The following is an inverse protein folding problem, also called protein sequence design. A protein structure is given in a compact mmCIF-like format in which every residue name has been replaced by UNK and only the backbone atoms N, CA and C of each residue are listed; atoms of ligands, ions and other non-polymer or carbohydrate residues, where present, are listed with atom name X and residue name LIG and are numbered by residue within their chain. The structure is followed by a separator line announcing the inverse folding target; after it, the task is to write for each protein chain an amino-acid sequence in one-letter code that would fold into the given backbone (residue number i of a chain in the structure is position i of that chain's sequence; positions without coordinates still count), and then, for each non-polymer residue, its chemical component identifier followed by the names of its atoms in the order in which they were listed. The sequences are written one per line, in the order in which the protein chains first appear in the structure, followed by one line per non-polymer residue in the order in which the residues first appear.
data_IF_207878122257
#
_entry.id   IF_207878122257
#
_cell.length_a   1.000
_cell.length_b   1.000
_cell.length_c   1.000
_cell.angle_alpha   90.00
_cell.angle_beta   90.00
_cell.angle_gamma   90.00
#
_symmetry.space_group_name_H-M   'P 1'
#
loop_
_entity.id
_entity.type
_entity.pdbx_description
1 polymer ?
#
# COMPACT_ATOMS: atom_id res chain seq x y z
N UNK A 1 23.24 36.32 32.75
CA UNK A 1 23.04 35.59 33.74
C UNK A 1 22.16 35.51 33.93
N UNK A 2 20.81 34.24 33.64
CA UNK A 2 21.00 33.27 33.27
C UNK A 2 19.55 32.89 32.07
N UNK A 3 20.22 32.27 30.86
CA UNK A 3 19.10 32.01 30.04
C UNK A 3 18.91 30.73 30.47
N UNK A 4 17.42 30.06 31.01
CA UNK A 4 17.28 28.73 30.95
C UNK A 4 15.86 28.40 30.14
N UNK A 5 16.78 27.81 28.80
CA UNK A 5 16.53 27.04 27.73
C UNK A 5 14.90 26.00 28.42
N UNK A 6 13.43 26.19 28.24
CA UNK A 6 12.48 25.89 27.86
C UNK A 6 12.58 24.77 26.57
N UNK A 7 13.31 24.06 26.22
CA UNK A 7 13.03 23.31 24.72
C UNK A 7 12.44 22.08 25.74
N UNK A 8 10.74 22.19 26.03
CA UNK A 8 10.15 20.80 25.79
C UNK A 8 10.21 20.52 24.20
N UNK A 9 10.79 19.08 25.09
CA UNK A 9 10.93 18.29 23.50
C UNK A 9 9.95 17.75 23.01
N UNK A 10 9.50 18.15 22.18
CA UNK A 10 8.43 17.04 21.40
C UNK A 10 8.23 16.02 21.41
N UNK A 11 8.23 15.49 21.99
CA UNK A 11 7.77 13.45 22.22
C UNK A 11 6.60 13.28 21.00
N UNK A 12 7.38 12.81 19.89
CA UNK A 12 6.94 12.78 18.62
C UNK A 12 5.31 11.98 19.20
N UNK A 13 4.26 12.20 17.92
CA UNK A 13 3.05 11.81 18.23
C UNK A 13 3.18 10.35 18.00
N UNK A 14 2.97 9.32 18.76
CA UNK A 14 3.07 8.11 18.21
C UNK A 14 1.50 7.72 17.31
N UNK A 15 1.51 7.16 16.10
CA UNK A 15 0.47 6.83 15.11
C UNK A 15 0.03 5.31 15.11
N UNK A 16 -1.51 5.28 16.04
CA UNK A 16 -1.73 4.26 15.88
C UNK A 16 -2.20 2.76 14.56
N UNK A 17 -1.12 2.19 14.29
CA UNK A 17 -1.62 0.90 13.55
C UNK A 17 -3.22 0.35 13.13
N UNK A 18 -3.68 -0.11 12.45
CA UNK A 18 -4.64 -0.88 12.24
C UNK A 18 -4.86 -1.58 12.91
N UNK A 19 -3.88 -2.82 12.87
CA UNK A 19 -3.62 -4.06 13.96
C UNK A 19 -3.60 -3.27 15.48
N UNK A 20 -4.25 -3.91 16.35
CA UNK A 20 -4.23 -3.69 17.87
C UNK A 20 -2.94 -4.01 18.48
N UNK A 21 -2.37 -3.04 19.21
CA UNK A 21 -1.37 -3.01 19.76
C UNK A 21 0.37 -2.88 19.44
N UNK A 22 -0.59 -2.48 17.95
CA UNK A 22 0.76 -1.45 17.25
C UNK A 22 0.74 -0.04 16.78
N UNK A 23 1.94 0.57 16.72
CA UNK A 23 2.00 1.75 16.31
C UNK A 23 3.30 2.21 16.22
N UNK A 24 3.85 3.69 15.47
CA UNK A 24 4.82 4.14 14.55
C UNK A 24 4.86 6.20 14.98
N UNK A 25 6.29 6.30 14.60
CA UNK A 25 6.22 7.75 14.49
C UNK A 25 6.11 7.55 12.92
N UNK A 26 5.52 9.04 12.75
CA UNK A 26 5.17 9.34 11.14
C UNK A 26 6.71 9.49 10.40
N UNK A 27 7.73 9.91 10.68
CA UNK A 27 9.08 10.18 10.30
C UNK A 27 10.29 9.16 10.46
N UNK A 28 10.11 7.96 10.83
CA UNK A 28 10.63 7.06 11.03
C UNK A 28 11.01 6.52 9.93
N UNK A 29 11.96 6.02 9.35
CA UNK A 29 12.44 5.30 7.92
C UNK A 29 12.28 3.88 7.96
N UNK A 30 10.98 3.14 9.20
CA UNK A 30 10.40 1.95 9.69
C UNK A 30 8.99 2.07 10.08
N UNK A 31 8.16 1.32 9.71
CA UNK A 31 6.92 1.05 10.47
C UNK A 31 6.45 -0.41 10.73
N UNK A 32 6.53 -0.79 12.08
CA UNK A 32 5.96 -2.20 12.35
C UNK A 32 4.35 -2.47 12.28
N UNK A 33 3.65 -2.42 11.23
CA UNK A 33 2.42 -2.42 10.87
C UNK A 33 1.69 -3.68 11.95
N UNK A 34 1.95 -4.37 11.69
CA UNK A 34 1.19 -5.94 12.33
C UNK A 34 2.67 -6.75 12.76
N UNK A 35 2.29 -7.87 13.69
CA UNK A 35 3.24 -9.01 13.65
C UNK A 35 4.31 -9.48 12.45
N UNK A 36 3.36 -9.89 11.13
CA UNK A 36 4.34 -10.12 10.55
C UNK A 36 4.45 -8.82 9.34
N UNK A 37 4.56 -7.61 9.11
CA UNK A 37 4.51 -6.78 8.61
C UNK A 37 5.20 -5.73 9.43
N UNK A 38 6.42 -5.24 8.86
CA UNK A 38 7.27 -3.96 8.61
C UNK A 38 7.69 -3.42 7.62
N UNK A 39 7.13 -2.51 7.19
CA UNK A 39 7.61 -1.80 5.90
C UNK A 39 8.83 -0.49 5.96
N UNK A 40 9.40 -0.46 5.28
CA UNK A 40 10.41 0.27 5.15
C UNK A 40 10.29 1.49 3.81
N UNK A 41 10.91 2.59 4.90
CA UNK A 41 10.54 4.27 4.07
C UNK A 41 11.73 4.74 3.47
N UNK A 42 12.87 3.60 3.70
CA UNK A 42 14.67 4.81 3.49
C UNK A 42 14.06 4.98 1.91
N UNK A 43 13.65 4.65 0.95
CA UNK A 43 12.92 5.35 -0.34
C UNK A 43 12.45 6.20 -0.97
N UNK A 44 11.27 6.39 0.08
CA UNK A 44 10.37 7.71 0.42
C UNK A 44 11.66 8.77 0.92
N UNK A 45 12.02 8.18 2.00
CA UNK A 45 13.41 9.68 2.43
C UNK A 45 14.29 9.66 1.73
N UNK A 46 14.50 9.11 0.84
CA UNK A 46 15.48 8.93 -0.29
C UNK A 46 15.08 10.52 -1.41
N UNK A 47 14.22 10.10 -1.99
CA UNK A 47 13.80 10.37 -3.21
C UNK A 47 12.95 11.59 -2.91
N UNK A 48 11.73 11.90 -2.14
CA UNK A 48 10.78 12.90 -1.45
C UNK A 48 11.56 13.69 -0.47
N UNK A 49 11.62 15.53 -0.63
CA UNK A 49 12.06 16.31 0.24
C UNK A 49 10.21 17.31 0.61
N UNK A 50 10.37 17.70 1.31
CA UNK A 50 9.69 19.14 2.09
C UNK A 50 8.42 18.49 2.81
N UNK A 51 7.30 19.33 1.55
CA UNK A 51 6.04 18.91 2.26
C UNK A 51 5.80 17.72 0.97
N UNK A 52 6.38 17.94 0.13
CA UNK A 52 5.84 16.02 -1.07
C UNK A 52 6.28 14.84 0.08
N UNK A 53 7.53 14.85 0.77
CA UNK A 53 7.49 13.94 1.77
C UNK A 53 6.52 13.80 2.78
N UNK A 54 5.93 14.94 3.42
CA UNK A 54 5.60 15.04 4.87
C UNK A 54 3.83 14.49 3.89
N UNK A 55 3.17 15.29 3.06
CA UNK A 55 1.85 14.51 2.76
C UNK A 55 2.30 13.18 2.53
N UNK A 56 3.56 12.51 1.78
CA UNK A 56 3.57 10.89 0.91
C UNK A 56 3.91 10.18 2.84
N UNK A 57 3.46 10.61 3.60
CA UNK A 57 3.98 10.31 5.11
C UNK A 57 2.61 10.07 5.76
N UNK A 58 2.02 11.46 5.78
CA UNK A 58 0.91 11.43 6.14
C UNK A 58 -0.32 10.55 5.64
N UNK A 59 -0.30 10.27 4.18
CA UNK A 59 -1.18 9.73 3.29
C UNK A 59 -0.91 8.20 3.28
N UNK A 60 0.44 7.94 3.96
CA UNK A 60 0.81 6.77 3.98
C UNK A 60 -0.17 5.73 5.83
N UNK A 61 -0.19 6.97 6.25
CA UNK A 61 -0.39 7.05 7.88
C UNK A 61 -1.71 6.69 8.22
N UNK A 62 -2.62 7.84 7.17
CA UNK A 62 -3.77 7.27 6.62
C UNK A 62 -4.11 5.50 6.52
N UNK A 63 -3.71 5.05 5.49
CA UNK A 63 -3.71 3.85 5.10
C UNK A 63 -3.29 2.89 6.12
N UNK A 64 -1.99 3.01 6.80
CA UNK A 64 -1.53 2.13 7.79
C UNK A 64 -2.98 1.87 8.88
N UNK A 65 -3.26 3.36 8.91
CA UNK A 65 -4.65 3.03 10.18
C UNK A 65 -6.27 2.48 10.16
N UNK A 66 -6.04 2.67 8.68
CA UNK A 66 -7.78 2.29 8.68
C UNK A 66 -7.92 1.49 7.06
N UNK A 67 -6.38 0.83 7.15
CA UNK A 67 -6.68 -0.67 5.91
C UNK A 67 -5.80 -1.54 6.73
N UNK A 68 -5.62 -2.59 6.18
CA UNK A 68 -4.86 -3.63 6.21
C UNK A 68 -3.28 -3.60 6.39
N UNK A 69 -2.29 -3.89 7.27
CA UNK A 69 -0.73 -3.97 6.60
C UNK A 69 -0.36 -4.40 5.33
N UNK A 70 -0.87 -5.17 5.10
CA UNK A 70 -0.53 -6.01 3.74
C UNK A 70 -1.19 -4.84 2.35
N UNK A 71 -1.93 -4.00 2.23
CA UNK A 71 -3.01 -3.21 1.45
C UNK A 71 -2.01 -2.01 1.83
N UNK A 72 -1.53 -1.68 2.69
CA UNK A 72 -0.46 -0.75 2.90
C UNK A 72 0.83 -1.32 2.13
N UNK A 73 1.67 -1.92 2.66
CA UNK A 73 2.54 -2.59 2.04
C UNK A 73 2.49 -2.60 0.47
N UNK A 74 1.41 -3.42 0.11
CA UNK A 74 1.78 -3.20 -1.90
C UNK A 74 1.46 -1.72 -1.77
N UNK A 75 0.97 -0.79 -1.67
CA UNK A 75 0.69 0.34 -2.16
C UNK A 75 2.43 1.36 -1.90
N UNK A 76 2.95 1.01 -0.96
CA UNK A 76 4.13 1.30 -0.77
C UNK A 76 5.31 0.97 -1.42
N UNK A 77 5.38 -0.75 -2.02
CA UNK A 77 6.40 -0.97 -2.73
C UNK A 77 6.03 -0.73 -4.00
N UNK A 78 4.40 -0.46 -4.32
CA UNK A 78 4.38 -0.34 -5.92
C UNK A 78 5.03 1.71 -6.00
N UNK A 79 4.57 2.23 -5.18
CA UNK A 79 5.23 3.60 -5.13
C UNK A 79 6.51 3.83 -5.16
N UNK A 80 7.15 3.13 -4.36
CA UNK A 80 8.74 2.86 -4.17
C UNK A 80 9.26 2.62 -5.49
N UNK A 81 8.68 1.57 -6.03
CA UNK A 81 8.89 0.86 -7.80
C UNK A 81 9.09 2.44 -8.37
N UNK A 82 8.12 3.19 -8.76
CA UNK A 82 7.88 4.35 -9.84
C UNK A 82 9.13 5.19 -9.47
N UNK A 83 9.31 5.70 -7.66
CA UNK A 83 10.31 6.36 -7.36
C UNK A 83 11.82 5.87 -7.99
N UNK A 84 11.78 5.03 -7.72
CA UNK A 84 13.12 3.87 -8.49
C UNK A 84 13.41 4.23 -10.22
N UNK A 85 12.35 3.98 -10.47
CA UNK A 85 12.34 4.20 -12.01
C UNK A 85 12.36 5.64 -12.33
N UNK A 86 12.19 5.61 -11.71
CA UNK A 86 11.60 7.40 -12.69
C UNK A 86 12.64 8.57 -11.88
N UNK A 87 13.43 8.26 -10.98
CA UNK A 87 13.84 8.81 -9.87
C UNK A 87 14.03 10.37 -9.42
N UNK A 88 11.98 10.04 -9.25
CA UNK A 88 11.00 10.84 -9.39
C UNK A 88 11.40 11.78 -7.76
N UNK A 89 11.37 13.07 -7.76
CA UNK A 89 11.56 13.74 -6.54
C UNK A 89 10.30 14.05 -5.92
N UNK A 90 9.42 14.93 -7.46
CA UNK A 90 8.30 14.93 -7.11
C UNK A 90 7.27 14.56 -8.04
N UNK A 91 6.05 14.57 -7.37
CA UNK A 91 5.08 14.20 -8.34
C UNK A 91 4.23 14.36 -9.68
N UNK A 92 4.71 14.68 -10.87
CA UNK A 92 4.21 15.38 -11.73
C UNK A 92 3.67 14.55 -12.73
N UNK A 93 2.81 15.15 -13.44
CA UNK A 93 2.27 14.66 -14.76
C UNK A 93 3.16 13.69 -15.72
N UNK A 94 4.30 14.50 -15.69
CA UNK A 94 5.80 13.70 -16.75
C UNK A 94 6.45 12.63 -16.17
N UNK A 95 6.10 12.79 -14.72
CA UNK A 95 6.55 11.50 -13.70
C UNK A 95 5.78 10.32 -14.08
N UNK A 96 4.91 10.46 -14.06
CA UNK A 96 3.42 9.28 -14.69
C UNK A 96 3.40 8.74 -15.83
N UNK A 97 3.64 9.88 -16.95
CA UNK A 97 3.80 9.65 -18.19
C UNK A 97 4.77 8.77 -18.21
N UNK A 98 5.78 9.13 -17.78
CA UNK A 98 7.47 8.26 -18.27
C UNK A 98 7.12 6.98 -17.55
N UNK A 99 6.48 6.85 -15.93
CA UNK A 99 6.75 5.61 -15.68
C UNK A 99 5.84 4.49 -15.77
N UNK A 100 4.43 5.03 -16.69
CA UNK A 100 3.40 4.22 -17.44
C UNK A 100 4.40 3.43 -18.68
N UNK A 101 4.69 4.12 -19.20
CA UNK A 101 5.92 4.26 -20.62
C UNK A 101 6.53 2.93 -20.41
N UNK A 102 6.86 2.70 -18.90
CA UNK A 102 7.70 2.04 -18.33
C UNK A 102 7.39 0.01 -18.09
N UNK A 103 5.81 0.50 -17.82
CA UNK A 103 5.34 -0.41 -17.55
C UNK A 103 4.99 -1.62 -18.97
N UNK A 104 5.19 -2.97 -18.32
CA UNK A 104 4.51 -3.79 -19.32
C UNK A 104 2.54 -4.25 -19.21
N UNK A 105 1.89 -4.51 -20.06
CA UNK A 105 1.00 -5.35 -19.57
C UNK A 105 0.40 -5.86 -18.57
N UNK A 106 2.01 -7.36 -17.93
CA UNK A 106 1.74 -7.69 -17.04
C UNK A 106 2.01 -7.05 -15.30
N UNK A 107 2.49 -5.63 -15.58
CA UNK A 107 2.67 -4.48 -14.43
C UNK A 107 1.87 -3.33 -14.39
N UNK A 108 1.18 -3.04 -15.11
CA UNK A 108 0.15 -1.92 -15.99
C UNK A 108 -0.39 -1.36 -14.21
N UNK A 109 -0.71 -2.51 -13.51
CA UNK A 109 -1.54 -2.65 -12.38
C UNK A 109 -0.94 -1.81 -11.10
N UNK A 110 0.81 -1.82 -11.25
CA UNK A 110 0.87 -0.56 -10.51
C UNK A 110 0.31 0.72 -10.29
N UNK A 111 0.26 1.06 -11.56
CA UNK A 111 0.02 2.59 -11.56
C UNK A 111 -1.74 2.20 -11.83
N UNK A 112 -2.05 1.55 -11.41
CA UNK A 112 -3.66 1.61 -11.21
C UNK A 112 -3.62 1.69 -9.86
N UNK A 113 -2.62 0.87 -8.32
CA UNK A 113 -2.57 1.07 -7.40
C UNK A 113 -2.05 2.35 -7.33
N UNK A 114 -0.87 3.04 -7.54
CA UNK A 114 -0.78 4.14 -7.11
C UNK A 114 -1.90 5.51 -7.69
N UNK A 115 -2.51 5.55 -8.82
CA UNK A 115 -3.63 6.22 -8.91
C UNK A 115 -4.82 6.49 -7.68
N UNK A 116 -4.90 5.22 -6.97
CA UNK A 116 -5.79 5.33 -5.89
C UNK A 116 -5.13 6.08 -4.92
N UNK A 117 -3.69 5.60 -4.25
CA UNK A 117 -2.94 6.24 -3.17
C UNK A 117 -2.98 7.95 -3.85
N UNK A 118 -2.22 8.20 -4.83
CA UNK A 118 -2.11 9.60 -4.89
C UNK A 118 -3.91 10.29 -5.69
N UNK A 119 -4.61 9.92 -5.28
CA UNK A 119 -6.21 10.22 -5.64
C UNK A 119 -6.34 11.09 -3.55
N UNK A 120 -6.54 9.53 -3.22
CA UNK A 120 -6.72 9.71 -1.35
C UNK A 120 -5.66 10.58 -1.21
N UNK A 121 -4.37 10.69 -1.81
CA UNK A 121 -3.36 12.08 -0.59
C UNK A 121 -3.94 12.96 -0.82
N UNK A 122 -4.59 13.23 -2.07
CA UNK A 122 -4.93 14.46 -2.82
C UNK A 122 -6.02 15.44 -1.98
N UNK A 123 -7.35 13.87 -2.07
CA UNK A 123 -8.69 14.02 -1.29
C UNK A 123 -8.15 14.62 0.61
N UNK A 124 -7.48 14.01 1.08
CA UNK A 124 -6.65 14.30 2.80
C UNK A 124 -6.37 15.70 2.65
N UNK A 125 -6.04 16.15 1.63
CA UNK A 125 -5.59 18.06 1.60
C UNK A 125 -3.92 17.97 1.71
N UNK A 126 -3.47 16.89 1.79
CA UNK A 126 -1.74 16.83 2.18
C UNK A 126 -0.76 17.25 0.96
N UNK A 127 -0.01 18.48 1.00
CA UNK A 127 1.01 18.54 0.33
C UNK A 127 1.37 17.66 -0.62
N UNK A 128 1.62 18.15 -2.48
CA UNK A 128 2.50 17.00 -2.81
C UNK A 128 1.89 16.77 -4.42
N UNK A 129 0.34 17.09 -3.99
CA UNK A 129 -0.16 16.37 -5.47
C UNK A 129 -1.18 17.15 -5.59
N UNK A 130 -0.74 17.64 -7.10
CA UNK A 130 -1.64 18.68 -7.95
C UNK A 130 -2.64 18.29 -8.21
N UNK A 131 -3.97 18.98 -8.46
CA UNK A 131 -5.06 18.47 -9.21
C UNK A 131 -5.25 17.72 -10.65
N UNK A 132 -4.09 18.51 -11.35
CA UNK A 132 -3.65 18.50 -12.68
C UNK A 132 -2.77 16.93 -12.65
N UNK A 133 -2.04 16.20 -11.86
CA UNK A 133 -1.77 14.79 -11.22
C UNK A 133 -3.54 13.90 -11.50
N UNK A 134 -4.24 14.57 -11.09
CA UNK A 134 -5.37 13.53 -10.50
C UNK A 134 -6.19 13.84 -12.11
N UNK A 135 -6.02 14.81 -12.41
CA UNK A 135 -6.66 14.68 -13.68
C UNK A 135 -6.48 13.99 -15.32
N UNK A 136 -5.01 13.83 -14.78
CA UNK A 136 -4.54 13.34 -15.89
C UNK A 136 -5.13 11.50 -15.99
N UNK A 137 -4.36 10.94 -14.43
CA UNK A 137 -5.24 9.68 -14.07
C UNK A 137 -6.33 9.05 -14.32
N UNK A 138 -7.37 9.88 -14.07
CA UNK A 138 -8.59 10.01 -15.28
C UNK A 138 -9.10 9.29 -16.09
N UNK A 139 -8.18 10.61 -17.08
CA UNK A 139 -8.13 10.17 -18.27
C UNK A 139 -7.42 9.07 -18.80
N UNK A 140 -7.24 8.30 -18.01
CA UNK A 140 -6.21 7.20 -18.06
C UNK A 140 -7.19 5.21 -17.82
N UNK A 141 -7.55 4.82 -19.07
CA UNK A 141 -8.06 3.59 -18.65
C UNK A 141 -6.55 2.69 -18.36
N UNK A 142 -6.35 1.95 -17.20
CA UNK A 142 -5.37 0.83 -16.63
C UNK A 142 -5.61 -0.34 -16.67
N UNK A 143 -5.18 -1.71 -16.89
CA UNK A 143 -5.46 -2.89 -16.39
C UNK A 143 -5.36 -2.97 -15.15
N UNK A 144 -6.13 -3.99 -14.58
CA UNK A 144 -6.29 -4.43 -13.07
C UNK A 144 -4.91 -5.43 -13.38
N UNK A 145 -4.99 -6.30 -11.93
CA UNK A 145 -3.87 -7.08 -11.69
C UNK A 145 -4.50 -8.51 -12.77
N UNK A 146 -3.71 -9.14 -13.32
CA UNK A 146 -4.58 -10.26 -13.81
C UNK A 146 -5.25 -11.39 -12.63
N UNK A 147 -6.41 -12.02 -12.48
CA UNK A 147 -6.76 -12.89 -11.70
C UNK A 147 -7.86 -13.66 -12.34
N UNK A 148 -7.44 -14.75 -11.38
CA UNK A 148 -8.39 -16.48 -11.78
C UNK A 148 -7.91 -16.98 -13.40
N UNK A 149 -6.35 -16.64 -13.76
CA UNK A 149 -6.12 -17.16 -14.65
C UNK A 149 -5.71 -18.85 -14.47
N UNK A 150 -5.10 -18.82 -13.13
CA UNK A 150 -5.15 -20.60 -12.57
C UNK A 150 -6.22 -21.21 -12.69
N UNK A 151 -7.48 -20.59 -11.85
CA UNK A 151 -8.58 -20.62 -11.81
C UNK A 151 -9.10 -21.21 -13.52
N UNK A 152 -9.13 -20.09 -14.19
CA UNK A 152 -9.24 -20.40 -16.07
C UNK A 152 -9.05 -21.35 -16.51
N UNK A 153 -7.23 -22.17 -16.10
CA UNK A 153 -6.70 -22.43 -16.78
C UNK A 153 -6.89 -24.43 -16.16
N UNK A 154 -7.59 -24.37 -14.79
CA UNK A 154 -7.52 -25.73 -14.12
C UNK A 154 -6.45 -25.98 -13.71
N UNK A 155 -5.64 -25.17 -13.07
CA UNK A 155 -4.33 -25.08 -12.71
C UNK A 155 -4.17 -26.33 -12.00
N UNK A 156 -3.36 -27.97 -11.74
CA UNK A 156 -3.63 -28.73 -10.38
C UNK A 156 -3.29 -28.36 -9.19
N UNK A 157 -2.83 -26.88 -9.13
CA UNK A 157 -2.25 -25.98 -7.42
C UNK A 157 -2.62 -25.40 -7.16
N UNK A 158 -2.83 -24.71 -8.49
CA UNK A 158 -3.67 -22.92 -8.00
C UNK A 158 -4.90 -22.63 -8.53
N UNK A 159 -5.45 -23.80 -9.00
CA UNK A 159 -6.54 -23.66 -9.74
C UNK A 159 -7.93 -24.33 -8.37
N UNK A 160 -9.20 -24.48 -9.34
CA UNK A 160 -10.47 -24.77 -8.30
C UNK A 160 -10.11 -25.94 -7.69
N UNK A 161 -10.61 -26.63 -6.92
CA UNK A 161 -10.76 -27.80 -6.20
C UNK A 161 -11.34 -28.97 -7.53
N UNK A 162 -10.53 -29.77 -7.62
CA UNK A 162 -11.29 -30.82 -8.51
C UNK A 162 -12.36 -31.42 -7.77
N UNK A 163 -13.37 -31.95 -8.08
CA UNK A 163 -14.24 -32.78 -7.85
C UNK A 163 -14.27 -33.81 -6.49
N UNK A 164 -13.19 -34.05 -6.82
CA UNK A 164 -12.94 -35.27 -5.84
C UNK A 164 -12.08 -34.75 -4.29
N UNK A 165 -11.45 -33.50 -4.52
CA UNK A 165 -11.29 -32.76 -3.46
C UNK A 165 -11.98 -31.98 -3.07
N UNK A 166 -13.04 -31.30 -3.55
CA UNK A 166 -14.70 -31.10 -3.36
C UNK A 166 -15.10 -31.73 -2.34
N UNK A 167 -15.58 -33.14 -2.64
CA UNK A 167 -15.91 -34.25 -2.35
C UNK A 167 -15.78 -34.54 -0.73
N UNK A 168 -14.14 -34.34 -1.06
CA UNK A 168 -13.29 -34.64 0.53
C UNK A 168 -13.37 -33.61 1.38
N UNK A 169 -13.67 -32.40 0.99
CA UNK A 169 -13.54 -31.25 1.97
C UNK A 169 -14.84 -31.25 2.06
N UNK A 170 -15.97 -30.83 1.48
CA UNK A 170 -17.25 -31.22 2.22
C UNK A 170 -17.72 -32.61 3.04
N UNK A 171 -17.25 -33.76 2.72
CA UNK A 171 -17.11 -34.47 3.87
C UNK A 171 -16.46 -34.66 5.32
N UNK A 172 -15.48 -33.63 5.00
CA UNK A 172 -14.42 -33.37 6.10
C UNK A 172 -15.28 -32.18 6.87
N UNK A 173 -16.01 -31.73 6.22
CA UNK A 173 -16.89 -30.96 6.86
C UNK A 173 -17.87 -30.90 7.81
N UNK A 174 -19.18 -32.08 7.02
CA UNK A 174 -20.10 -32.57 7.72
C UNK A 174 -19.50 -33.43 8.93
N UNK A 175 -18.15 -34.48 8.93
CA UNK A 175 -17.80 -35.10 9.82
C UNK A 175 -17.25 -34.20 10.79
N UNK A 176 -16.73 -32.86 10.96
CA UNK A 176 -16.44 -31.89 11.78
C UNK A 176 -17.86 -31.29 12.85
N UNK A 177 -18.63 -31.03 11.79
CA UNK A 177 -19.73 -30.70 12.36
C UNK A 177 -20.50 -31.45 13.29
N UNK A 178 -20.94 -33.20 12.43
CA UNK A 178 -21.03 -33.88 13.82
C UNK A 178 -20.23 -34.52 14.82
N UNK A 179 -19.31 -34.46 14.94
CA UNK A 179 -18.38 -33.93 16.10
C UNK A 179 -18.48 -32.68 16.66
N UNK A 180 -18.94 -31.64 16.70
CA UNK A 180 -19.19 -29.98 16.96
C UNK A 180 -17.69 -29.45 17.72
N UNK A 181 -16.97 -30.17 16.33
CA UNK A 181 -15.82 -28.98 15.99
C UNK A 181 -15.61 -27.73 15.26
N UNK A 182 -16.80 -27.88 14.25
CA UNK A 182 -16.85 -26.19 14.07
C UNK A 182 -18.78 -26.30 13.93
N UNK A 183 -19.15 -25.09 13.80
CA UNK A 183 -20.63 -24.86 13.74
C UNK A 183 -21.29 -24.10 12.49
#
# INVERSE_FOLDING_TARGET
MTMNNLLLGLVPERIRARANGYSFLLYDTSWTLDRNITINLADIHHYLSDGTLDGCLRTLAFYASNRSSSHTKNILERFQHMLRETDAREITDTVLINYRSMLSPATEWYLATIRGFLRSWHELGYPGISKEVNRLLDGWTLKGNRKGDAVKRMDPQEGPLTDNELTAFNEGAVRAYEKSLIT
#
